data_IF_692132374687
#
_entry.id   IF_692132374687
#
_cell.length_a   1.000
_cell.length_b   1.000
_cell.length_c   1.000
_cell.angle_alpha   90.00
_cell.angle_beta   90.00
_cell.angle_gamma   90.00
#
_symmetry.space_group_name_H-M   'P 1'
#
loop_
_entity.id
_entity.type
_entity.pdbx_description
1 polymer ?
#
# COMPACT_ATOMS: atom_id res chain seq x y z
N UNK A 1 14.59 -4.78 -18.03
CA UNK A 1 13.63 -5.76 -18.82
C UNK A 1 12.78 -6.02 -17.30
N UNK A 2 11.48 -6.34 -17.22
CA UNK A 2 10.43 -6.52 -16.60
C UNK A 2 10.89 -7.92 -15.84
N UNK A 3 10.64 -7.80 -14.10
CA UNK A 3 11.66 -9.01 -13.72
C UNK A 3 11.02 -10.47 -14.17
N UNK A 4 9.57 -10.47 -14.19
CA UNK A 4 8.91 -10.94 -14.42
C UNK A 4 7.41 -10.80 -15.38
N UNK A 5 6.52 -12.08 -16.16
CA UNK A 5 5.12 -11.76 -16.93
C UNK A 5 4.69 -12.50 -16.28
N UNK A 6 3.08 -12.20 -16.11
CA UNK A 6 1.94 -13.01 -15.87
C UNK A 6 1.39 -13.07 -17.24
N UNK A 7 1.07 -15.17 -17.73
CA UNK A 7 0.27 -15.01 -18.48
C UNK A 7 -1.01 -15.91 -18.27
N UNK A 8 -2.16 -15.28 -19.07
CA UNK A 8 -3.65 -15.80 -18.50
C UNK A 8 -4.31 -15.66 -19.76
N UNK A 9 -5.32 -16.93 -20.12
CA UNK A 9 -5.77 -16.81 -21.05
C UNK A 9 -7.41 -15.92 -21.29
N UNK A 10 -8.04 -16.01 -22.82
CA UNK A 10 -9.11 -14.54 -23.08
C UNK A 10 -10.07 -14.41 -21.62
N UNK A 11 -10.14 -15.27 -21.11
CA UNK A 11 -11.18 -15.51 -19.94
C UNK A 11 -10.98 -15.18 -18.53
N UNK A 12 -9.53 -15.39 -18.38
CA UNK A 12 -9.16 -15.11 -16.94
C UNK A 12 -8.53 -13.56 -17.38
N UNK A 13 -7.90 -13.55 -18.24
CA UNK A 13 -7.23 -12.04 -18.44
C UNK A 13 -8.62 -10.70 -18.70
N UNK A 14 -9.98 -11.04 -18.79
CA UNK A 14 -10.72 -9.90 -18.66
C UNK A 14 -10.51 -8.88 -17.64
N UNK A 15 -10.35 -9.06 -16.53
CA UNK A 15 -9.94 -7.97 -15.54
C UNK A 15 -8.82 -7.18 -15.81
N UNK A 16 -8.29 -7.56 -16.51
CA UNK A 16 -6.79 -6.99 -16.69
C UNK A 16 -6.49 -5.91 -17.53
N UNK A 17 -5.72 -4.87 -17.34
CA UNK A 17 -5.51 -3.34 -18.19
C UNK A 17 -4.87 -3.77 -19.65
N UNK A 18 -4.78 -4.23 -20.19
CA UNK A 18 -5.17 -4.64 -21.56
C UNK A 18 -5.15 -3.42 -22.56
N UNK A 19 -4.42 -3.42 -23.80
CA UNK A 19 -4.17 -2.55 -24.72
C UNK A 19 -5.33 -2.83 -25.87
N UNK A 20 -6.60 -1.98 -26.44
CA UNK A 20 -7.18 -2.42 -27.19
C UNK A 20 -7.17 -2.94 -28.10
N UNK A 21 -6.19 -3.29 -28.64
CA UNK A 21 -5.73 -4.19 -29.88
C UNK A 21 -5.50 -5.42 -29.11
N UNK A 22 -5.10 -5.63 -28.33
CA UNK A 22 -4.45 -7.09 -27.81
C UNK A 22 -5.97 -7.65 -26.88
N UNK A 23 -6.75 -6.70 -26.63
CA UNK A 23 -8.51 -7.43 -26.04
C UNK A 23 -9.27 -7.77 -27.70
N UNK A 24 -8.70 -7.09 -28.69
CA UNK A 24 -9.70 -7.60 -29.72
C UNK A 24 -9.12 -9.06 -30.91
N UNK A 25 -7.40 -8.92 -30.13
CA UNK A 25 -7.03 -9.81 -30.94
C UNK A 25 -7.44 -11.37 -30.28
N UNK A 26 -7.56 -11.14 -28.74
CA UNK A 26 -7.80 -12.27 -27.86
C UNK A 26 -9.42 -12.63 -27.87
N UNK A 27 -10.49 -11.67 -28.25
CA UNK A 27 -11.82 -12.12 -28.75
C UNK A 27 -11.48 -12.41 -29.78
N UNK A 28 -11.18 -12.15 -31.13
CA UNK A 28 -10.95 -12.87 -32.05
C UNK A 28 -10.55 -13.92 -32.33
N UNK A 29 -9.70 -14.54 -31.57
CA UNK A 29 -8.67 -15.81 -31.40
C UNK A 29 -8.09 -15.85 -32.27
N UNK A 30 -7.24 -14.81 -32.49
CA UNK A 30 -5.97 -14.45 -33.13
C UNK A 30 -4.26 -14.91 -32.06
N UNK A 31 -5.15 -14.81 -30.64
CA UNK A 31 -4.08 -14.74 -29.74
C UNK A 31 -4.61 -15.81 -28.62
N UNK A 32 -4.12 -16.49 -27.94
CA UNK A 32 -4.41 -17.73 -26.89
C UNK A 32 -4.33 -16.93 -25.58
N UNK A 33 -2.92 -16.69 -25.58
CA UNK A 33 -2.98 -15.83 -24.22
C UNK A 33 -2.60 -14.43 -24.44
N UNK A 34 -2.89 -13.31 -23.23
CA UNK A 34 -2.47 -12.01 -22.55
C UNK A 34 -1.51 -12.37 -21.89
N UNK A 35 -0.72 -11.38 -22.36
CA UNK A 35 1.03 -11.06 -20.85
C UNK A 35 1.10 -9.68 -20.62
N UNK A 36 0.93 -9.25 -18.94
CA UNK A 36 1.33 -9.03 -18.61
C UNK A 36 2.56 -8.60 -18.04
N UNK A 37 3.30 -7.44 -17.83
CA UNK A 37 4.10 -7.28 -17.17
C UNK A 37 4.32 -5.93 -16.12
N UNK A 38 4.67 -5.96 -15.18
CA UNK A 38 4.71 -4.74 -14.10
C UNK A 38 5.95 -4.31 -14.18
N UNK A 39 6.20 -2.52 -14.56
CA UNK A 39 7.34 -1.55 -14.57
C UNK A 39 7.12 -0.45 -14.11
N UNK A 40 7.33 -0.09 -12.81
CA UNK A 40 7.11 1.49 -12.46
C UNK A 40 7.62 2.66 -13.20
N UNK A 41 6.76 3.01 -13.31
CA UNK A 41 7.28 4.34 -14.31
C UNK A 41 8.14 5.74 -13.39
N UNK A 42 8.86 5.88 -13.84
CA UNK A 42 9.98 6.77 -13.06
C UNK A 42 8.87 8.43 -12.36
N UNK A 43 7.04 8.32 -12.88
CA UNK A 43 6.56 9.45 -12.54
C UNK A 43 6.06 8.80 -11.26
N UNK A 44 5.47 7.09 -11.15
CA UNK A 44 5.20 6.46 -10.63
C UNK A 44 5.64 6.26 -8.98
N UNK A 45 7.15 6.69 -9.12
CA UNK A 45 7.91 6.92 -7.77
C UNK A 45 7.82 7.92 -7.15
N UNK A 46 7.70 9.21 -7.91
CA UNK A 46 7.34 10.45 -7.59
C UNK A 46 6.15 10.62 -6.82
N UNK A 47 5.02 10.02 -7.27
CA UNK A 47 3.67 9.60 -6.89
C UNK A 47 4.16 8.79 -5.11
N UNK A 48 4.84 7.75 -5.32
CA UNK A 48 5.07 7.33 -3.90
C UNK A 48 5.41 8.17 -2.84
N UNK A 49 6.73 8.43 -3.14
CA UNK A 49 7.60 9.56 -2.49
C UNK A 49 6.58 10.66 -2.13
N UNK A 50 5.60 11.52 -2.71
CA UNK A 50 4.44 12.12 -2.36
C UNK A 50 3.71 11.76 -1.50
N UNK A 51 3.19 10.47 -1.62
CA UNK A 51 2.32 9.80 -1.01
C UNK A 51 2.77 9.74 0.70
N UNK A 52 4.00 9.55 1.00
CA UNK A 52 5.20 9.30 2.03
C UNK A 52 5.45 10.49 2.72
N UNK A 53 5.60 11.99 1.91
CA UNK A 53 6.20 13.14 1.97
C UNK A 53 7.21 13.16 2.17
N UNK A 54 7.78 12.75 1.25
CA UNK A 54 9.42 12.77 1.09
C UNK A 54 9.78 13.51 0.11
N UNK A 55 11.16 14.56 0.38
CA UNK A 55 11.19 15.94 -0.02
C UNK A 55 11.79 15.20 -1.76
N UNK A 56 11.76 16.29 -2.25
CA UNK A 56 12.78 15.71 -3.62
C UNK A 56 13.57 15.23 -3.41
N UNK A 57 14.83 15.38 -2.70
CA UNK A 57 15.98 14.84 -2.60
C UNK A 57 16.38 13.69 -1.84
N UNK A 58 15.02 12.99 -1.35
CA UNK A 58 14.69 11.92 -0.36
C UNK A 58 14.41 11.15 -1.81
N UNK A 59 13.51 11.66 -2.74
CA UNK A 59 12.65 10.71 -3.58
C UNK A 59 14.03 10.37 -4.61
N UNK A 60 14.60 11.49 -4.77
CA UNK A 60 15.61 11.10 -6.18
C UNK A 60 17.00 10.07 -5.37
N UNK A 61 17.39 10.41 -3.75
CA UNK A 61 18.16 9.03 -3.66
C UNK A 61 17.54 7.86 -3.29
N UNK A 62 16.08 7.85 -3.29
CA UNK A 62 15.61 6.54 -2.86
C UNK A 62 15.45 5.92 -4.27
N UNK A 63 14.72 6.41 -5.65
CA UNK A 63 14.75 6.39 -6.20
C UNK A 63 16.37 5.47 -7.47
N UNK A 64 17.62 6.16 -7.07
CA UNK A 64 19.24 6.01 -7.20
C UNK A 64 19.49 4.62 -6.48
N UNK A 65 18.83 4.64 -5.01
CA UNK A 65 19.46 3.31 -4.34
C UNK A 65 18.43 2.20 -4.84
N UNK A 66 16.99 2.90 -5.17
CA UNK A 66 16.17 1.01 -5.64
C UNK A 66 17.18 0.63 -6.88
N UNK A 67 17.71 1.55 -7.98
CA UNK A 67 18.23 1.37 -9.14
C UNK A 67 19.67 0.68 -9.35
N UNK A 68 20.63 1.23 -8.22
CA UNK A 68 21.94 0.72 -7.79
C UNK A 68 22.44 0.02 -6.54
N UNK A 69 21.05 -0.73 -5.85
CA UNK A 69 21.64 -1.34 -4.82
C UNK A 69 22.71 -0.73 -3.94
N UNK A 70 22.82 0.42 -3.96
CA UNK A 70 24.02 0.51 -3.22
C UNK A 70 24.06 1.99 -2.89
N UNK A 71 24.42 2.20 -1.98
CA UNK A 71 24.26 3.95 -1.13
C UNK A 71 25.02 4.92 -1.79
N UNK A 72 26.45 4.36 -1.67
CA UNK A 72 27.68 4.97 -2.30
C UNK A 72 27.70 5.61 -3.45
N UNK A 73 26.94 4.10 -4.49
CA UNK A 73 26.56 4.87 -5.98
C UNK A 73 25.61 5.40 -6.19
N UNK A 74 24.46 5.10 -5.16
CA UNK A 74 23.37 6.13 -5.60
C UNK A 74 23.27 7.66 -4.94
N UNK A 75 24.67 7.85 -3.78
CA UNK A 75 25.05 9.02 -3.63
C UNK A 75 26.01 9.79 -5.01
N UNK A 76 26.38 9.38 -5.58
CA UNK A 76 27.23 9.67 -6.53
C UNK A 76 26.48 10.32 -7.83
N UNK A 77 25.46 9.00 -7.96
CA UNK A 77 24.85 9.54 -8.93
C UNK A 77 23.83 11.06 -8.59
N UNK A 78 23.51 10.74 -7.53
CA UNK A 78 22.28 12.51 -7.18
C UNK A 78 23.26 13.53 -7.28
N UNK A 79 24.70 13.43 -6.79
CA UNK A 79 25.62 14.41 -6.33
C UNK A 79 25.50 14.96 -5.12
N UNK A 80 25.61 14.00 -4.25
CA UNK A 80 25.42 13.96 -2.93
C UNK A 80 26.82 13.56 -2.15
N UNK A 81 27.10 14.10 -0.71
CA UNK A 81 28.19 13.21 -0.20
C UNK A 81 27.69 12.02 0.72
N UNK A 82 28.79 11.28 0.86
CA UNK A 82 28.27 9.96 1.94
C UNK A 82 27.44 9.87 2.89
N UNK A 83 27.96 10.93 3.46
CA UNK A 83 27.53 11.20 5.05
C UNK A 83 25.71 12.50 4.69
N UNK A 84 25.33 12.89 3.83
CA UNK A 84 24.07 13.51 3.36
C UNK A 84 23.19 12.40 2.49
N UNK A 85 23.66 11.52 1.79
CA UNK A 85 22.85 10.64 1.72
C UNK A 85 22.11 9.27 2.72
N UNK A 86 23.15 9.45 3.87
CA UNK A 86 22.92 8.36 5.28
C UNK A 86 22.15 9.04 5.97
N UNK A 87 22.18 10.56 5.86
CA UNK A 87 20.95 11.37 7.03
C UNK A 87 19.81 11.36 6.11
N UNK A 88 19.62 11.82 4.94
CA UNK A 88 18.23 11.35 3.80
C UNK A 88 17.83 10.25 3.92
N UNK A 89 18.54 8.73 3.50
CA UNK A 89 17.83 7.65 3.70
C UNK A 89 17.21 7.94 5.22
N UNK A 90 17.80 8.12 6.31
CA UNK A 90 17.72 7.52 7.62
C UNK A 90 16.14 8.55 7.48
N UNK A 91 15.92 10.03 7.17
CA UNK A 91 14.96 10.38 7.02
C UNK A 91 13.66 9.71 6.28
N UNK A 92 14.08 9.23 5.32
CA UNK A 92 13.32 8.49 4.44
C UNK A 92 12.48 7.34 5.07
N UNK A 93 13.30 6.40 5.75
CA UNK A 93 12.86 5.15 6.17
C UNK A 93 12.41 5.69 7.79
N UNK A 94 12.39 7.11 8.25
CA UNK A 94 11.44 6.99 9.35
C UNK A 94 9.95 7.30 8.57
N UNK A 95 9.94 8.45 7.72
CA UNK A 95 8.66 8.85 6.91
C UNK A 95 7.86 7.66 6.16
N UNK A 96 8.39 6.46 6.06
CA UNK A 96 7.72 5.61 5.40
C UNK A 96 7.72 4.17 6.37
N UNK A 97 8.07 4.50 7.53
CA UNK A 97 8.08 3.41 8.88
C UNK A 97 9.07 2.39 8.58
N UNK A 98 9.58 2.50 7.69
CA UNK A 98 10.48 1.29 7.67
C UNK A 98 11.99 1.44 8.35
N UNK A 99 12.71 0.22 9.20
CA UNK A 99 13.83 -0.10 10.07
C UNK A 99 14.79 -0.59 9.11
N UNK A 100 14.69 -0.62 8.12
CA UNK A 100 15.89 -1.07 7.45
C UNK A 100 15.37 -0.37 5.98
N UNK A 101 16.68 -0.31 4.95
CA UNK A 101 16.54 0.25 3.25
C UNK A 101 15.98 -1.26 2.87
N UNK A 102 16.01 -2.11 2.91
CA UNK A 102 15.22 -3.00 1.77
C UNK A 102 13.54 -2.79 2.23
N UNK A 103 13.52 -2.37 3.10
CA UNK A 103 11.59 -2.19 3.73
C UNK A 103 11.23 -1.12 3.26
N UNK A 104 12.23 0.24 3.22
CA UNK A 104 11.96 1.52 2.67
C UNK A 104 11.69 1.11 1.27
N UNK A 105 12.92 0.91 0.41
CA UNK A 105 12.76 0.27 -1.39
C UNK A 105 11.13 -0.43 -1.37
N UNK A 106 11.09 -1.53 -0.34
CA UNK A 106 9.90 -2.40 -1.34
C UNK A 106 8.52 -1.53 -0.72
N UNK A 107 8.09 -0.67 0.30
CA UNK A 107 7.15 -0.06 0.44
C UNK A 107 7.11 1.04 -0.54
N UNK A 108 8.16 1.90 -0.81
CA UNK A 108 8.14 2.89 -1.97
C UNK A 108 7.72 2.07 -3.34
N UNK A 109 8.05 1.35 -3.45
CA UNK A 109 7.48 0.69 -5.00
C UNK A 109 6.37 -0.05 -4.53
N UNK A 110 5.53 -0.83 -3.41
CA UNK A 110 4.24 -1.30 -3.31
C UNK A 110 3.36 0.16 -3.71
N UNK A 111 3.55 1.16 -3.03
CA UNK A 111 3.16 2.12 -3.50
C UNK A 111 2.99 2.54 -4.75
N UNK A 112 4.19 2.69 -5.66
CA UNK A 112 3.99 2.64 -6.98
C UNK A 112 3.20 1.48 -7.84
N UNK A 113 2.88 1.14 -7.50
CA UNK A 113 2.23 -0.37 -8.04
C UNK A 113 1.01 0.00 -7.42
N UNK A 114 0.46 1.05 -6.70
CA UNK A 114 -1.19 1.26 -6.49
C UNK A 114 -1.47 1.00 -5.08
N UNK A 115 -3.16 0.56 -5.51
CA UNK A 115 -3.56 -0.02 -4.36
C UNK A 115 -3.84 -1.73 -4.69
N UNK A 116 -2.72 -2.51 -4.66
CA UNK A 116 -2.41 -3.90 -5.14
C UNK A 116 -2.70 -4.55 -3.95
N UNK A 117 -3.35 -5.63 -3.69
CA UNK A 117 -3.34 -6.28 -2.50
C UNK A 117 -2.03 -7.97 -3.13
N UNK A 118 -1.04 -8.00 -2.30
CA UNK A 118 -0.04 -9.16 -2.58
C UNK A 118 -0.81 -10.33 -2.60
N UNK A 119 -0.72 -11.49 -3.24
CA UNK A 119 -1.29 -12.50 -3.63
C UNK A 119 -0.81 -13.67 -2.33
N UNK A 120 -1.76 -14.40 -1.69
CA UNK A 120 -1.69 -15.41 -0.51
C UNK A 120 -0.14 -15.96 -0.55
N UNK A 121 -0.24 -16.26 -1.54
CA UNK A 121 1.01 -17.61 -1.88
C UNK A 121 2.54 -16.74 -2.80
N UNK A 122 2.54 -15.81 -2.32
CA UNK A 122 3.34 -14.99 -2.82
C UNK A 122 5.16 -15.67 -2.39
N UNK A 123 5.01 -16.57 -1.33
CA UNK A 123 6.19 -16.99 -1.20
C UNK A 123 6.52 -18.42 -2.16
N UNK A 124 5.31 -18.82 -2.18
CA UNK A 124 5.42 -19.84 -3.38
C UNK A 124 6.09 -19.80 -4.76
N UNK A 125 5.04 -18.57 -5.32
CA UNK A 125 5.41 -18.28 -6.74
C UNK A 125 6.61 -17.57 -6.94
N UNK A 126 7.43 -16.82 -5.64
CA UNK A 126 8.78 -16.34 -5.82
C UNK A 126 9.78 -17.46 -5.95
N UNK A 127 9.45 -18.45 -4.96
CA UNK A 127 9.98 -20.27 -5.16
C UNK A 127 10.00 -20.72 -6.51
N UNK A 128 9.10 -20.67 -7.02
CA UNK A 128 8.47 -21.24 -8.23
C UNK A 128 9.34 -20.58 -9.67
N UNK A 129 9.08 -19.46 -9.38
CA UNK A 129 9.59 -18.06 -10.54
C UNK A 129 11.32 -18.10 -10.38
N UNK A 130 12.13 -18.57 -9.78
CA UNK A 130 13.51 -18.59 -9.15
C UNK A 130 14.13 -20.16 -9.12
N UNK A 131 13.21 -20.80 -9.09
CA UNK A 131 13.60 -22.09 -8.85
C UNK A 131 14.65 -22.41 -7.47
N UNK A 132 13.68 -21.71 -6.20
CA UNK A 132 14.58 -22.27 -4.93
C UNK A 132 13.87 -23.06 -3.94
N UNK A 133 14.37 -23.56 -3.10
CA UNK A 133 13.47 -24.36 -2.08
C UNK A 133 12.68 -23.41 -1.17
N UNK A 134 11.64 -23.84 -0.70
CA UNK A 134 10.74 -23.11 0.22
C UNK A 134 11.59 -22.25 1.35
N UNK A 135 12.30 -22.54 2.10
CA UNK A 135 13.40 -22.58 2.77
C UNK A 135 14.09 -21.06 2.63
N UNK A 136 15.10 -21.18 1.05
CA UNK A 136 15.29 -19.90 0.17
C UNK A 136 14.25 -18.88 -0.07
N UNK A 137 13.45 -19.19 -0.16
CA UNK A 137 12.14 -18.14 -0.57
C UNK A 137 11.64 -17.86 0.69
N UNK A 138 11.26 -17.85 1.74
CA UNK A 138 11.34 -17.63 2.77
C UNK A 138 12.30 -16.69 3.59
N UNK A 139 13.64 -17.37 3.65
CA UNK A 139 14.38 -16.50 3.89
C UNK A 139 14.68 -14.72 2.75
N UNK A 140 14.79 -15.25 1.87
CA UNK A 140 14.43 -14.15 0.57
C UNK A 140 13.71 -13.37 0.90
N UNK A 141 11.83 -13.30 1.22
CA UNK A 141 11.09 -12.47 1.64
C UNK A 141 11.37 -12.12 2.69
N UNK A 142 12.04 -12.63 3.70
CA UNK A 142 12.14 -12.17 5.37
C UNK A 142 13.62 -10.91 4.87
N UNK A 143 13.97 -11.13 4.33
CA UNK A 143 15.18 -10.39 3.94
C UNK A 143 14.76 -8.66 3.22
N UNK A 144 14.04 -9.51 2.16
CA UNK A 144 13.62 -8.31 1.20
C UNK A 144 12.00 -7.51 2.00
N UNK A 145 11.76 -8.06 2.85
CA UNK A 145 10.80 -7.14 4.18
C UNK A 145 11.62 -6.46 5.20
N UNK A 146 12.88 -6.73 4.91
CA UNK A 146 13.70 -5.82 6.13
C UNK A 146 13.98 -6.54 7.25
N UNK A 147 13.53 -8.07 7.82
CA UNK A 147 14.15 -9.00 8.63
C UNK A 147 15.64 -8.73 8.63
N UNK A 148 16.40 -8.93 10.11
CA UNK A 148 17.29 -9.36 10.24
C UNK A 148 17.83 -10.53 9.00
N UNK A 149 19.04 -10.97 9.06
CA UNK A 149 19.39 -12.42 8.52
C UNK A 149 18.96 -13.29 9.50
N UNK A 150 18.84 -12.80 11.25
CA UNK A 150 18.96 -13.87 11.72
C UNK A 150 17.21 -14.29 11.95
N UNK A 151 16.57 -12.98 12.06
CA UNK A 151 15.24 -13.35 12.03
C UNK A 151 14.48 -13.59 11.17
N UNK A 152 14.88 -13.60 9.63
CA UNK A 152 14.67 -14.44 8.32
C UNK A 152 15.39 -15.53 8.40
N UNK A 153 15.91 -16.28 9.44
CA UNK A 153 16.90 -17.47 9.14
C UNK A 153 15.61 -18.47 10.39
N UNK A 154 15.43 -17.60 11.29
CA UNK A 154 14.62 -18.30 12.47
C UNK A 154 12.78 -18.45 11.60
N UNK A 155 12.68 -17.32 10.83
CA UNK A 155 11.24 -17.84 10.43
C UNK A 155 11.43 -18.61 9.16
N UNK A 156 12.46 -18.88 8.55
CA UNK A 156 12.92 -20.11 7.36
C UNK A 156 12.99 -21.16 8.54
N UNK A 157 13.04 -21.64 9.34
CA UNK A 157 13.17 -22.79 10.07
C UNK A 157 15.28 -23.04 10.39
N UNK A 158 16.14 -21.72 10.12
CA UNK A 158 17.53 -22.63 9.72
C UNK A 158 18.51 -21.46 10.80
N UNK A 159 19.28 -21.67 10.81
CA UNK A 159 20.59 -21.03 11.41
C UNK A 159 20.99 -20.19 10.66
N UNK A 160 21.80 -18.89 11.41
CA UNK A 160 22.22 -17.89 10.91
C UNK A 160 23.70 -18.08 9.56
N UNK A 161 23.73 -19.13 10.52
CA UNK A 161 25.05 -19.50 9.54
C UNK A 161 24.98 -19.80 7.70
N UNK A 162 23.95 -21.48 7.84
CA UNK A 162 23.12 -21.51 6.90
C UNK A 162 22.59 -20.79 6.04
N UNK A 163 21.95 -19.65 6.69
CA UNK A 163 20.92 -18.06 6.09
C UNK A 163 22.10 -17.75 5.05
N UNK A 164 23.24 -17.24 5.41
CA UNK A 164 24.55 -16.65 4.82
C UNK A 164 24.73 -17.49 3.39
N UNK A 165 24.29 -18.92 3.50
CA UNK A 165 24.90 -19.88 2.35
C UNK A 165 23.62 -19.80 1.51
N UNK A 166 22.23 -19.72 1.60
CA UNK A 166 21.41 -19.90 1.18
C UNK A 166 21.00 -18.16 0.36
N UNK A 167 21.30 -17.54 1.18
CA UNK A 167 20.88 -16.07 0.87
C UNK A 167 22.30 -16.10 -1.26
N UNK A 168 23.46 -16.42 -0.84
CA UNK A 168 24.18 -16.34 -1.98
C UNK A 168 23.68 -17.06 -3.00
N UNK A 169 22.54 -18.37 -3.09
CA UNK A 169 21.92 -18.80 -3.60
C UNK A 169 20.81 -18.06 -3.95
N UNK A 170 19.95 -17.73 -3.04
CA UNK A 170 18.79 -16.71 -3.70
C UNK A 170 19.67 -15.57 -4.47
N UNK A 171 20.65 -15.19 -4.05
CA UNK A 171 21.01 -14.11 -4.73
C UNK A 171 21.44 -13.92 -6.84
N UNK A 172 22.36 -15.10 -6.53
CA UNK A 172 22.53 -15.64 -7.83
C UNK A 172 21.56 -16.09 -8.37
N UNK A 173 20.52 -17.06 -8.22
CA UNK A 173 19.10 -17.27 -8.96
C UNK A 173 18.43 -15.98 -9.23
N UNK A 174 18.12 -15.09 -8.44
CA UNK A 174 17.57 -13.59 -8.32
C UNK A 174 18.36 -12.99 -9.55
N UNK A 175 19.37 -13.53 -9.85
CA UNK A 175 20.75 -12.05 -10.23
C UNK A 175 20.71 -10.80 -9.60
N UNK A 176 20.81 -10.77 -8.58
CA UNK A 176 21.02 -9.84 -7.63
C UNK A 176 22.26 -9.62 -7.26
N UNK A 177 22.97 -8.51 -7.28
CA UNK A 177 23.99 -8.69 -5.96
C UNK A 177 23.76 -8.07 -4.61
N UNK A 178 22.86 -7.84 -4.04
CA UNK A 178 22.74 -7.42 -2.33
C UNK A 178 21.29 -7.56 -2.29
N UNK A 179 20.51 -6.88 -0.87
CA UNK A 179 19.57 -6.98 -0.28
C UNK A 179 18.54 -6.58 -0.81
N UNK A 180 19.41 -4.58 -1.12
CA UNK A 180 18.13 -3.95 -1.99
C UNK A 180 17.61 -4.28 -3.04
N UNK A 181 18.54 -4.58 -4.13
CA UNK A 181 17.92 -5.36 -5.40
C UNK A 181 17.25 -6.90 -4.95
N UNK A 182 17.35 -7.28 -4.07
CA UNK A 182 16.53 -8.35 -3.69
C UNK A 182 14.63 -7.66 -3.82
N UNK A 183 14.91 -6.62 -2.47
CA UNK A 183 13.43 -6.20 -2.00
C UNK A 183 13.21 -5.17 -2.89
N UNK A 184 13.84 -4.61 -4.16
CA UNK A 184 13.17 -4.35 -5.43
C UNK A 184 12.61 -5.41 -6.34
N UNK A 185 12.76 -6.41 -6.24
CA UNK A 185 12.37 -7.81 -7.48
C UNK A 185 11.34 -8.13 -6.75
N UNK A 186 11.58 -8.79 -5.34
CA UNK A 186 10.41 -8.74 -4.63
C UNK A 186 9.20 -8.66 -4.24
N UNK A 187 9.21 -6.74 -4.37
CA UNK A 187 8.01 -5.69 -4.87
C UNK A 187 7.55 -5.35 -6.26
N UNK A 188 8.24 -5.76 -7.22
CA UNK A 188 8.12 -5.97 -8.23
C UNK A 188 7.35 -7.28 -8.49
N UNK A 189 7.35 -8.33 -7.85
CA UNK A 189 6.85 -9.80 -8.22
C UNK A 189 5.73 -9.56 -7.85
N UNK A 190 5.50 -8.67 -6.41
CA UNK A 190 4.13 -8.75 -5.42
C UNK A 190 3.30 -7.80 -5.81
N UNK A 191 3.99 -7.15 -6.56
CA UNK A 191 2.90 -6.06 -7.80
C UNK A 191 2.20 -6.64 -8.36
N UNK A 192 3.11 -7.62 -9.68
CA UNK A 192 2.67 -8.43 -10.75
C UNK A 192 1.68 -9.39 -10.34
N UNK A 193 1.85 -9.84 -9.31
CA UNK A 193 0.80 -10.81 -8.89
C UNK A 193 -0.41 -10.44 -8.53
N UNK A 194 -0.20 -9.23 -7.74
CA UNK A 194 -1.58 -8.33 -7.10
C UNK A 194 -2.23 -8.36 -8.06
N UNK A 195 -1.97 -7.63 -9.56
CA UNK A 195 -2.03 -6.88 -10.43
C UNK A 195 -2.83 -8.33 -11.23
N UNK A 196 -2.17 -9.58 -11.51
CA UNK A 196 -2.90 -10.60 -12.34
C UNK A 196 -3.98 -11.23 -11.70
N UNK A 197 -3.83 -11.17 -10.65
CA UNK A 197 -5.55 -11.89 -9.48
C UNK A 197 -6.60 -10.92 -9.72
N UNK A 198 -6.10 -9.84 -9.65
CA UNK A 198 -7.36 -8.67 -9.64
C UNK A 198 -8.48 -8.70 -10.51
N UNK A 199 -9.89 -8.80 -9.91
CA UNK A 199 -10.94 -8.87 -10.40
C UNK A 199 -11.17 -7.71 -11.20
N UNK A 200 -10.95 -7.13 -11.37
CA UNK A 200 -10.51 -5.35 -12.02
C UNK A 200 -9.83 -4.59 -12.21
N UNK A 201 -8.99 -3.65 -12.99
CA UNK A 201 -7.95 -2.82 -12.82
C UNK A 201 -8.54 -1.77 -13.22
N UNK A 202 -8.54 -0.53 -12.45
CA UNK A 202 -8.64 1.02 -12.79
C UNK A 202 -7.65 1.34 -13.08
N UNK A 203 -6.98 1.92 -14.70
CA UNK A 203 -5.55 2.81 -14.35
C UNK A 203 -6.16 4.04 -14.39
N UNK A 204 -5.16 5.04 -13.64
CA UNK A 204 -5.63 6.38 -13.53
C UNK A 204 -5.44 7.04 -15.37
N UNK A 205 -6.06 7.52 -15.88
CA UNK A 205 -5.16 8.46 -16.90
C UNK A 205 -4.11 9.03 -16.95
N UNK A 206 -2.98 9.00 -17.59
CA UNK A 206 -2.00 10.73 -17.25
C UNK A 206 -2.86 11.86 -17.31
N UNK A 207 -2.09 12.72 -16.79
CA UNK A 207 -2.68 13.87 -16.38
C UNK A 207 -3.61 14.43 -15.59
N UNK A 208 -4.74 13.41 -14.95
CA UNK A 208 -5.99 13.42 -13.76
C UNK A 208 -4.88 13.26 -12.82
N UNK A 209 -5.34 14.70 -11.99
CA UNK A 209 -4.81 14.68 -10.51
C UNK A 209 -5.58 12.91 -9.63
N UNK A 210 -3.88 12.32 -9.35
CA UNK A 210 -3.80 11.16 -8.88
C UNK A 210 -4.52 11.59 -7.38
N UNK A 211 -5.10 10.36 -6.76
CA UNK A 211 -5.87 10.64 -5.47
C UNK A 211 -4.93 11.40 -4.44
N UNK A 212 -4.97 12.40 -4.01
CA UNK A 212 -4.45 13.02 -2.76
C UNK A 212 -3.77 11.94 -1.79
N UNK A 213 -2.84 10.65 -1.39
CA UNK A 213 -2.87 9.76 -1.39
C UNK A 213 -1.78 10.41 -0.60
N UNK A 214 -1.42 10.19 0.97
CA UNK A 214 -0.60 10.29 2.10
C UNK A 214 -0.53 8.67 2.98
N UNK A 215 0.82 8.43 3.09
CA UNK A 215 1.28 7.41 3.68
C UNK A 215 1.77 7.51 4.82
N UNK A 216 0.45 7.53 6.28
CA UNK A 216 1.21 8.36 7.98
C UNK A 216 1.43 7.16 8.47
N UNK A 217 2.48 7.16 9.13
CA UNK A 217 2.87 6.63 9.97
C UNK A 217 2.20 6.19 11.13
N UNK A 218 1.79 4.91 11.67
CA UNK A 218 1.55 4.80 12.95
C UNK A 218 2.26 5.29 14.36
N UNK A 219 1.72 6.20 15.26
CA UNK A 219 2.93 6.31 16.12
C UNK A 219 3.29 5.35 16.91
N UNK A 220 2.58 4.30 17.44
CA UNK A 220 2.87 2.74 18.30
C UNK A 220 3.46 1.80 17.23
N UNK A 221 3.79 1.96 16.26
CA UNK A 221 3.84 0.92 15.59
C UNK A 221 4.72 1.28 13.98
N UNK A 222 5.57 0.48 13.46
CA UNK A 222 6.03 0.68 12.07
C UNK A 222 5.32 0.29 10.82
N UNK A 223 4.10 0.32 10.78
CA UNK A 223 3.05 0.25 10.06
C UNK A 223 2.10 1.35 9.94
N UNK A 224 1.67 1.54 8.67
CA UNK A 224 1.20 2.83 7.85
C UNK A 224 -0.02 2.85 7.88
N UNK A 225 -0.87 3.78 7.53
CA UNK A 225 -2.21 3.91 7.28
C UNK A 225 -2.25 4.86 6.07
N UNK A 226 -3.35 4.72 5.10
CA UNK A 226 -3.39 5.20 4.13
C UNK A 226 -4.31 6.11 3.90
N UNK A 227 -4.49 7.58 3.65
CA UNK A 227 -5.04 8.58 4.29
C UNK A 227 -5.32 9.84 2.61
N UNK A 228 -6.93 9.59 2.37
CA UNK A 228 -6.58 10.85 1.36
C UNK A 228 -7.45 12.08 1.61
N UNK A 229 -6.43 13.16 1.72
CA UNK A 229 -7.05 14.56 2.29
C UNK A 229 -7.38 15.44 1.10
N UNK A 230 -8.86 15.57 0.87
CA UNK A 230 -9.11 15.89 -0.45
C UNK A 230 -9.00 17.69 -0.31
N UNK A 231 -8.80 18.17 0.51
CA UNK A 231 -8.86 19.60 1.22
C UNK A 231 -10.54 20.32 0.24
N UNK A 232 -10.73 21.39 0.72
CA UNK A 232 -9.76 22.69 0.89
C UNK A 232 -9.21 22.72 1.93
N UNK A 233 -7.60 22.47 2.56
CA UNK A 233 -7.27 22.78 3.68
C UNK A 233 -8.03 23.45 4.78
N UNK A 234 -8.40 24.66 4.26
CA UNK A 234 -9.33 25.86 5.29
C UNK A 234 -10.64 25.44 5.71
N UNK A 235 -11.17 24.30 5.16
CA UNK A 235 -12.68 24.21 5.06
C UNK A 235 -12.75 23.02 6.76
N UNK A 236 -14.02 23.05 6.54
CA UNK A 236 -14.10 22.33 7.96
C UNK A 236 -13.70 20.41 7.71
N UNK A 237 -12.76 20.40 8.87
CA UNK A 237 -12.39 18.68 8.49
C UNK A 237 -13.94 17.99 9.25
N UNK A 238 -13.78 16.55 8.16
CA UNK A 238 -14.39 15.55 8.10
C UNK A 238 -13.64 14.31 7.83
N UNK A 239 -14.10 13.24 8.46
CA UNK A 239 -13.14 12.67 8.88
C UNK A 239 -14.14 11.16 7.97
N UNK A 240 -13.70 10.36 7.03
CA UNK A 240 -15.44 9.69 6.69
C UNK A 240 -14.85 7.90 6.41
N UNK A 241 -15.74 7.68 7.19
CA UNK A 241 -15.20 5.73 7.18
C UNK A 241 -16.16 5.09 6.40
N UNK A 242 -15.48 4.38 5.73
CA UNK A 242 -15.80 3.43 4.70
C UNK A 242 -16.71 2.16 5.37
N UNK A 243 -17.47 1.28 4.67
CA UNK A 243 -18.06 0.08 5.35
C UNK A 243 -17.61 -1.09 5.34
N UNK A 244 -17.35 -2.46 5.44
CA UNK A 244 -17.01 -3.38 5.39
C UNK A 244 -16.25 -4.16 3.90
N UNK A 245 -17.30 -3.44 3.20
CA UNK A 245 -17.01 -3.33 1.22
C UNK A 245 -16.91 -2.29 0.83
N UNK A 246 -15.33 -1.69 1.01
CA UNK A 246 -14.87 -1.03 0.43
C UNK A 246 -13.78 -0.30 1.05
N UNK A 247 -13.19 0.89 0.68
CA UNK A 247 -12.20 1.32 1.38
C UNK A 247 -11.99 2.96 1.34
N UNK A 248 -10.92 4.36 1.21
CA UNK A 248 -10.58 5.27 1.07
C UNK A 248 -11.49 5.90 0.03
N UNK A 249 -11.34 5.14 -1.36
CA UNK A 249 -11.87 5.14 -2.36
C UNK A 249 -13.20 6.09 -2.30
N UNK A 250 -14.00 6.93 -2.50
CA UNK A 250 -15.42 7.42 -2.98
C UNK A 250 -15.61 8.07 -3.63
N UNK A 251 -16.73 8.28 -4.11
CA UNK A 251 -17.32 8.22 -5.26
C UNK A 251 -16.83 10.36 -5.53
N UNK A 252 -16.81 10.59 -6.76
CA UNK A 252 -15.83 11.99 -7.12
C UNK A 252 -16.93 12.99 -6.98
N UNK A 253 -18.25 12.47 -6.91
CA UNK A 253 -19.66 13.01 -7.11
C UNK A 253 -19.93 13.53 -5.37
N UNK A 254 -19.70 12.49 -4.36
CA UNK A 254 -19.63 12.54 -3.72
C UNK A 254 -18.32 13.32 -2.71
N UNK A 255 -17.33 13.85 -3.09
CA UNK A 255 -16.13 14.25 -2.37
C UNK A 255 -16.45 16.09 -2.94
N UNK A 256 -17.16 16.20 -4.06
CA UNK A 256 -17.45 17.25 -5.13
C UNK A 256 -18.74 17.93 -4.23
N UNK A 257 -19.51 17.23 -3.87
CA UNK A 257 -20.72 17.83 -2.62
C UNK A 257 -20.28 17.94 -1.37
N UNK A 258 -19.38 17.18 -0.93
CA UNK A 258 -18.71 17.29 0.39
C UNK A 258 -18.00 18.85 0.59
N UNK A 259 -17.15 19.19 -0.44
CA UNK A 259 -16.47 20.34 -0.43
C UNK A 259 -17.42 21.37 -1.24
N UNK A 260 -18.14 21.74 -1.84
CA UNK A 260 -18.86 22.85 -1.97
C UNK A 260 -19.81 23.35 -1.02
N UNK A 261 -20.45 21.96 -0.15
CA UNK A 261 -20.96 22.06 0.97
C UNK A 261 -19.82 22.44 2.19
N UNK A 262 -18.72 23.27 2.24
CA UNK A 262 -17.74 23.92 2.59
C UNK A 262 -17.03 22.65 4.31
N UNK A 263 -16.82 21.43 3.94
CA UNK A 263 -16.09 20.56 4.54
C UNK A 263 -14.92 19.99 3.56
N UNK A 264 -14.27 19.59 4.17
CA UNK A 264 -12.67 19.24 3.73
C UNK A 264 -12.64 17.25 4.17
N UNK A 265 -13.27 16.66 3.50
CA UNK A 265 -13.30 15.18 3.33
C UNK A 265 -11.72 15.07 3.18
N UNK A 266 -11.93 14.02 4.62
CA UNK A 266 -10.62 13.17 4.73
C UNK A 266 -10.59 11.71 5.31
N UNK A 267 -10.82 10.72 4.01
CA UNK A 267 -10.95 9.56 3.79
C UNK A 267 -9.73 8.59 4.32
N UNK A 268 -9.83 7.79 4.43
CA UNK A 268 -8.51 6.43 5.62
C UNK A 268 -9.07 4.85 4.76
N UNK A 269 -8.00 4.50 4.96
CA UNK A 269 -8.18 2.71 4.70
C UNK A 269 -7.83 2.35 6.46
N UNK A 270 -9.26 1.45 7.06
CA UNK A 270 -9.34 0.61 8.09
C UNK A 270 -8.33 -0.29 8.38
N UNK A 271 -7.12 -0.41 9.24
CA UNK A 271 -6.90 -1.50 9.48
C UNK A 271 -6.88 -2.60 8.58
N UNK A 272 -5.80 -3.31 7.36
CA UNK A 272 -6.33 -4.20 6.17
C UNK A 272 -6.98 -3.77 5.52
N UNK A 273 -7.58 -2.66 5.57
CA UNK A 273 -7.87 -2.09 4.12
C UNK A 273 -7.07 -1.60 3.05
N UNK A 274 -7.29 -1.52 1.72
CA UNK A 274 -6.28 -0.84 0.89
C UNK A 274 -4.53 -0.41 0.96
N UNK A 275 -4.42 0.12 1.16
CA UNK A 275 -2.74 0.43 1.35
C UNK A 275 -2.24 0.56 2.99
N UNK A 276 -3.92 0.74 3.83
CA UNK A 276 -3.43 0.61 5.49
C UNK A 276 -2.57 -0.90 5.96
N UNK A 277 -1.66 -0.94 6.19
CA UNK A 277 -1.01 -2.26 7.12
C UNK A 277 -1.69 -2.69 7.92
N UNK A 278 -2.13 -4.20 7.73
CA UNK A 278 -3.06 -5.02 8.69
C UNK A 278 -2.55 -4.99 9.95
N UNK A 279 -3.04 -4.97 11.48
CA UNK A 279 -2.82 -5.38 12.25
C UNK A 279 -2.17 -6.68 12.58
N UNK A 280 -1.10 -7.46 13.13
CA UNK A 280 -0.56 -8.49 12.87
C UNK A 280 -0.74 -9.32 14.09
N UNK A 281 -0.84 -8.56 15.76
CA UNK A 281 -1.32 -9.24 16.34
C UNK A 281 -2.49 -9.34 16.73
N UNK A 282 -3.17 -9.68 15.79
CA UNK A 282 -5.09 -10.15 15.78
C UNK A 282 -5.43 -10.82 17.11
N UNK A 283 -4.53 -12.05 17.50
CA UNK A 283 -5.27 -12.58 18.67
C UNK A 283 -4.92 -11.58 19.97
N UNK A 284 -5.04 -10.13 19.73
CA UNK A 284 -5.36 -10.05 21.12
C UNK A 284 -5.53 -8.57 21.07
N UNK A 285 -6.15 -7.94 19.88
CA UNK A 285 -6.88 -6.73 19.57
C UNK A 285 -8.44 -6.39 18.37
N UNK A 286 -8.92 -5.38 19.28
CA UNK A 286 -10.66 -5.40 18.49
C UNK A 286 -10.51 -4.63 17.41
N UNK A 287 -10.43 -4.95 16.52
CA UNK A 287 -10.24 -4.11 14.72
C UNK A 287 -10.86 -2.76 14.93
N UNK A 288 -12.10 -2.11 15.83
CA UNK A 288 -12.74 -1.39 16.05
C UNK A 288 -12.09 -0.16 16.85
N UNK A 289 -10.96 -0.97 18.08
CA UNK A 289 -10.36 -0.17 18.79
C UNK A 289 -9.11 0.75 17.91
N UNK A 290 -8.53 -0.21 17.39
CA UNK A 290 -6.98 -0.10 16.68
C UNK A 290 -7.71 1.01 15.55
N UNK A 291 -8.86 1.05 14.74
CA UNK A 291 -9.63 1.47 13.87
C UNK A 291 -9.80 3.30 14.46
N UNK A 292 -9.81 3.21 15.77
CA UNK A 292 -10.15 4.14 16.05
C UNK A 292 -8.74 4.95 16.86
N UNK A 293 -7.84 4.10 17.32
CA UNK A 293 -5.98 4.89 17.41
C UNK A 293 -5.91 5.52 16.09
N UNK A 294 -5.97 4.32 15.20
CA UNK A 294 -5.77 5.22 13.67
C UNK A 294 -6.39 6.52 13.38
N UNK A 295 -7.71 6.50 13.39
CA UNK A 295 -8.07 7.94 13.41
C UNK A 295 -7.50 9.09 13.88
N UNK A 296 -7.64 8.72 15.44
CA UNK A 296 -6.18 9.31 16.21
C UNK A 296 -4.74 9.79 15.61
N UNK A 297 -4.24 9.01 14.67
CA UNK A 297 -3.23 9.43 14.51
C UNK A 297 -3.14 10.03 12.73
N UNK A 298 -4.32 9.69 12.11
CA UNK A 298 -4.66 10.79 11.05
C UNK A 298 -4.57 12.31 11.52
N UNK A 299 -5.55 12.32 12.02
CA UNK A 299 -6.11 13.97 13.10
C UNK A 299 -4.69 14.81 14.05
N UNK A 300 -4.14 13.88 14.38
CA UNK A 300 -3.11 13.90 14.81
C UNK A 300 -2.20 14.68 13.54
N UNK A 301 -1.46 13.66 13.03
CA UNK A 301 -0.26 13.86 11.44
C UNK A 301 -1.06 15.12 10.46
N UNK A 302 -2.49 15.23 10.50
CA UNK A 302 -2.76 16.76 9.85
C UNK A 302 -3.54 17.64 10.65
N UNK A 303 -2.89 17.49 11.71
CA UNK A 303 -2.99 18.75 13.19
C UNK A 303 -4.18 19.01 13.15
N UNK A 304 -5.16 18.49 13.00
CA UNK A 304 -6.76 19.04 12.69
C UNK A 304 -7.10 19.18 14.42
N UNK A 305 -7.14 20.07 14.95
CA UNK A 305 -8.20 20.94 16.45
C UNK A 305 -9.52 19.65 16.83
N UNK A 306 -10.03 20.27 15.59
CA UNK A 306 -11.16 19.43 15.64
C UNK A 306 -12.50 18.53 14.17
N UNK A 307 -12.50 17.57 14.55
CA UNK A 307 -13.42 16.76 13.33
C UNK A 307 -14.82 16.20 13.33
N UNK A 308 -15.23 16.84 12.55
CA UNK A 308 -16.71 16.06 12.38
C UNK A 308 -16.49 14.31 11.94
N UNK A 309 -17.17 13.88 11.96
CA UNK A 309 -17.24 11.78 11.50
C UNK A 309 -18.12 11.67 10.58
N UNK A 310 -18.07 11.47 9.52
CA UNK A 310 -18.93 10.77 8.50
C UNK A 310 -19.12 9.05 8.84
N UNK A 311 -19.93 8.52 8.85
CA UNK A 311 -19.92 6.95 8.45
C UNK A 311 -20.90 6.91 7.23
N UNK A 312 -20.26 6.01 6.16
CA UNK A 312 -20.72 5.56 4.82
C UNK A 312 -21.12 3.93 5.15
N UNK A 313 -21.83 3.54 6.20
CA UNK A 313 -21.44 2.14 6.92
C UNK A 313 -20.49 2.23 7.91
N UNK A 314 -19.98 0.83 8.11
CA UNK A 314 -18.74 1.00 9.62
C UNK A 314 -19.42 1.80 10.34
N UNK A 315 -20.23 1.99 11.25
CA UNK A 315 -21.15 2.76 11.94
C UNK A 315 -20.28 2.89 13.28
N UNK A 316 -20.08 1.36 13.77
CA UNK A 316 -18.98 0.66 14.99
C UNK A 316 -17.60 1.70 14.83
N UNK A 317 -16.67 1.73 13.34
CA UNK A 317 -15.90 2.28 13.48
C UNK A 317 -16.00 3.69 13.77
N UNK A 318 -16.61 4.14 13.04
CA UNK A 318 -16.61 5.60 13.39
C UNK A 318 -17.03 6.29 14.99
N UNK A 319 -18.26 5.15 15.75
CA UNK A 319 -18.87 5.25 16.92
C UNK A 319 -17.02 5.31 18.14
N UNK A 320 -16.95 4.20 18.07
CA UNK A 320 -15.64 3.71 18.36
C UNK A 320 -14.23 4.91 18.42
N UNK A 321 -13.82 5.21 17.33
CA UNK A 321 -13.11 6.69 17.04
C UNK A 321 -13.66 8.15 17.87
N UNK A 322 -15.13 8.16 17.11
CA UNK A 322 -15.55 9.61 18.28
C UNK A 322 -15.58 9.31 19.73
N UNK A 323 -16.15 8.29 20.47
CA UNK A 323 -15.52 8.19 21.93
C UNK A 323 -13.76 8.07 22.35
N UNK A 324 -12.91 7.65 21.21
CA UNK A 324 -11.77 7.32 21.53
C UNK A 324 -10.79 9.17 21.23
N UNK A 325 -11.43 9.75 20.77
CA UNK A 325 -11.21 11.28 19.97
C UNK A 325 -11.76 12.03 21.04
N UNK A 326 -12.86 12.23 22.23
CA UNK A 326 -12.95 13.11 23.47
C UNK A 326 -13.56 13.92 22.37
N UNK A 327 -12.94 15.36 23.14
CA UNK A 327 -13.71 16.62 22.39
C UNK A 327 -12.59 16.87 21.26
N UNK A 328 -12.08 16.42 20.81
CA UNK A 328 -11.67 16.41 18.92
C UNK A 328 -12.60 15.92 18.03
N UNK A 329 -13.60 14.91 18.60
CA UNK A 329 -14.36 14.09 17.67
C UNK A 329 -16.02 15.56 18.46
N UNK A 330 -16.06 15.92 16.93
CA UNK A 330 -17.06 17.05 17.25
C UNK A 330 -18.81 16.60 17.23
N UNK A 331 -18.79 15.98 16.22
CA UNK A 331 -19.86 15.17 16.21
C UNK A 331 -20.33 14.24 14.91
N UNK A 332 -20.88 12.84 14.90
CA UNK A 332 -20.76 11.72 13.65
C UNK A 332 -22.26 11.59 13.71
N UNK A 333 -21.96 11.77 12.04
CA UNK A 333 -23.40 11.26 11.50
C UNK A 333 -23.30 9.70 10.48
N UNK A 334 -24.28 8.89 11.33
CA UNK A 334 -23.73 7.41 10.92
C UNK A 334 -25.28 7.63 9.24
N UNK A 335 -24.92 6.99 8.43
CA UNK A 335 -25.62 7.03 7.20
C UNK A 335 -25.89 5.28 6.51
N UNK A 336 -26.68 4.87 7.31
CA UNK A 336 -26.42 3.42 6.33
C UNK A 336 -28.05 3.71 5.71
N UNK A 337 -28.02 2.71 4.38
CA UNK A 337 -28.89 2.49 3.65
C UNK A 337 -29.76 1.95 4.53
N UNK A 338 -30.90 2.15 3.93
CA UNK A 338 -32.25 0.95 4.66
C UNK A 338 -32.29 -0.29 3.88
N UNK A 339 -31.90 -1.20 5.23
CA UNK A 339 -31.77 -2.89 4.78
C UNK A 339 -33.47 -3.20 4.35
N UNK A 340 -33.57 -3.75 3.26
CA UNK A 340 -35.02 -4.22 2.63
C UNK A 340 -35.84 -5.02 3.99
N UNK A 341 -35.42 -5.24 5.03
CA UNK A 341 -35.74 -5.95 6.40
C UNK A 341 -36.65 -4.94 7.04
N UNK A 342 -36.43 -3.81 6.77
CA UNK A 342 -36.86 -2.58 7.65
C UNK A 342 -38.42 -1.80 7.64
N UNK A 343 -38.98 -2.13 6.58
CA UNK A 343 -39.91 -1.63 6.04
C UNK A 343 -41.22 -2.74 6.62
N UNK A 344 -40.88 -4.02 7.65
CA UNK A 344 -42.58 -5.00 7.88
C UNK A 344 -42.86 -3.96 9.42
N UNK A 345 -42.29 -3.36 10.51
CA UNK A 345 -42.32 -2.99 11.28
C UNK A 345 -42.91 -1.75 11.64
N UNK A 346 -44.12 -1.48 10.78
CA UNK A 346 -44.82 0.12 10.73
C UNK A 346 -46.37 -0.27 10.21
N UNK A 347 -47.12 -1.56 10.58
CA UNK A 347 -48.60 -1.63 10.24
C UNK A 347 -49.47 -2.49 11.72
N UNK A 348 -49.13 -2.31 12.79
CA UNK A 348 -50.39 -2.11 13.59
C UNK A 348 -50.47 -1.18 15.01
N UNK A 349 -50.62 0.05 14.91
CA UNK A 349 -51.82 0.56 16.52
C UNK A 349 -52.92 0.28 16.13
N UNK A 350 -53.66 -0.91 16.49
CA UNK A 350 -55.11 -0.33 17.05
C UNK A 350 -54.91 0.23 18.43
#
# INVERSE_FOLDING_TARGET
MPVAVAAATAAMARGWPLATDVHAALLAGHAEFALIAFRPAATAWDHAARAYGLSPQESRLAAALARRGNLHAAAADTGVAYETARKLVGNAMRKTGAGRQTDMIRRILAAAAGDTRPADDTIRLFADLFGLSWRQAVLAQGVAQGATREAAAAAAGTSGHAAKTDLKVVYQACGVANAVDLARIAAEIDALAGLARACSVAIAPPGEAAEPLRLIARRRSPRRIAVTDHGPVKARPLLVFHPAVGGRHQPRKLIAALQAAGWRPVTFDRPGFGLTDMITDMAAGDPFAESAEDALDVVEALGLARVTLLARGGSTAALTAAARLGDRGGSAACWSAPSRRQRSIRASRG
#
